data_IF_599371737633
#
_entry.id   IF_599371737633
#
_cell.length_a   1.000
_cell.length_b   1.000
_cell.length_c   1.000
_cell.angle_alpha   90.00
_cell.angle_beta   90.00
_cell.angle_gamma   90.00
#
_symmetry.space_group_name_H-M   'P 1'
#
loop_
_entity.id
_entity.type
_entity.pdbx_description
1 polymer ?
#
# COMPACT_ATOMS: atom_id res chain seq x y z
N UNK A 1 -18.32 -2.49 -4.66
CA UNK A 1 -17.00 -3.01 -5.60
C UNK A 1 -16.77 -4.56 -4.29
N UNK A 2 -16.38 -5.83 -4.53
CA UNK A 2 -15.92 -6.49 -4.04
C UNK A 2 -15.05 -5.97 -2.51
N UNK A 3 -15.57 -5.95 -1.67
CA UNK A 3 -15.03 -6.11 -0.11
C UNK A 3 -14.87 -7.41 0.58
N UNK A 4 -13.55 -7.95 -0.15
CA UNK A 4 -13.71 -9.23 0.90
C UNK A 4 -13.87 -9.10 2.29
N UNK A 5 -13.58 -10.46 2.73
CA UNK A 5 -13.99 -10.95 4.49
C UNK A 5 -13.16 -10.92 5.08
N UNK A 6 -13.05 -11.21 6.43
CA UNK A 6 -11.90 -11.72 7.06
C UNK A 6 -11.54 -13.52 6.93
N UNK A 7 -12.46 -13.69 5.97
CA UNK A 7 -12.60 -15.71 5.62
C UNK A 7 -12.23 -15.32 4.08
N UNK A 8 -12.35 -14.39 3.05
CA UNK A 8 -12.46 -14.40 1.89
C UNK A 8 -11.43 -13.06 1.52
N UNK A 9 -10.43 -13.41 0.94
CA UNK A 9 -9.67 -12.04 0.03
C UNK A 9 -10.09 -12.34 -1.20
N UNK A 10 -10.24 -10.90 -1.71
CA UNK A 10 -11.12 -10.63 -2.93
C UNK A 10 -10.47 -9.48 -3.70
N UNK A 11 -9.02 -8.81 -2.96
CA UNK A 11 -8.72 -7.33 -3.48
C UNK A 11 -7.72 -7.45 -4.54
N UNK A 12 -8.56 -6.70 -5.46
CA UNK A 12 -7.47 -6.31 -6.81
C UNK A 12 -6.95 -5.41 -6.78
N UNK A 13 -5.63 -5.78 -7.04
CA UNK A 13 -4.91 -3.93 -7.20
C UNK A 13 -4.52 -3.25 -8.34
N UNK A 14 -5.56 -3.76 -9.63
CA UNK A 14 -5.58 -3.68 -11.38
C UNK A 14 -6.91 -3.19 -11.21
N UNK A 15 -7.93 -3.06 -10.14
CA UNK A 15 -9.32 -2.27 -10.13
C UNK A 15 -8.67 -0.71 -10.14
N UNK A 16 -8.67 -0.39 -11.57
CA UNK A 16 -8.73 1.21 -11.90
C UNK A 16 -9.68 2.11 -10.66
N UNK A 17 -10.59 1.89 -10.40
CA UNK A 17 -11.79 2.61 -9.60
C UNK A 17 -11.03 2.48 -8.11
N UNK A 18 -10.50 1.66 -6.87
CA UNK A 18 -9.61 1.29 -5.80
C UNK A 18 -8.31 2.01 -6.20
N UNK A 19 -7.84 1.68 -7.00
CA UNK A 19 -5.95 1.58 -7.33
C UNK A 19 -5.68 2.23 -8.66
N UNK A 20 -6.41 3.14 -8.83
CA UNK A 20 -6.04 4.19 -10.33
C UNK A 20 -4.68 4.07 -10.50
N UNK A 21 -4.16 4.07 -11.62
CA UNK A 21 -3.23 4.37 -12.20
C UNK A 21 -2.98 6.14 -12.85
N UNK A 22 -1.69 6.50 -13.56
CA UNK A 22 -1.36 8.07 -13.95
C UNK A 22 -2.69 8.03 -15.30
N UNK A 23 -3.24 7.43 -15.88
CA UNK A 23 -4.35 7.28 -17.00
C UNK A 23 -5.63 7.32 -16.55
N UNK A 24 -5.56 6.72 -15.43
CA UNK A 24 -6.95 6.15 -14.49
C UNK A 24 -7.23 7.39 -13.81
N UNK A 25 -6.69 8.45 -13.39
CA UNK A 25 -6.83 8.85 -12.11
C UNK A 25 -7.84 9.68 -11.95
N UNK A 26 -8.50 9.57 -11.17
CA UNK A 26 -10.39 10.93 -11.39
C UNK A 26 -9.74 12.54 -11.57
N UNK A 27 -10.46 13.02 -12.68
CA UNK A 27 -10.62 14.28 -12.28
C UNK A 27 -11.52 14.92 -11.48
N UNK A 28 -12.37 14.57 -11.19
CA UNK A 28 -13.06 15.41 -10.08
C UNK A 28 -12.88 14.94 -8.68
N UNK A 29 -13.17 15.54 -7.41
CA UNK A 29 -13.29 14.69 -5.78
C UNK A 29 -13.92 13.74 -5.98
N UNK A 30 -13.49 12.66 -4.37
CA UNK A 30 -14.34 11.91 -4.70
C UNK A 30 -15.70 12.67 -3.33
N UNK A 31 -16.77 11.82 -4.29
CA UNK A 31 -17.79 11.83 -3.19
C UNK A 31 -17.73 11.98 -1.67
N UNK A 32 -18.55 11.72 -0.49
CA UNK A 32 -18.41 11.77 0.37
C UNK A 32 -18.33 9.91 1.19
N UNK A 33 -18.34 9.16 -0.40
CA UNK A 33 -18.15 7.39 -0.12
C UNK A 33 -17.55 6.97 -0.86
N UNK A 34 -16.47 7.76 -1.84
CA UNK A 34 -15.77 7.17 -2.49
C UNK A 34 -14.17 7.54 -2.12
N UNK A 35 -13.28 6.35 -2.08
CA UNK A 35 -12.32 6.35 -1.96
C UNK A 35 -11.56 5.94 -2.75
N UNK A 36 -10.04 6.09 -3.53
CA UNK A 36 -8.80 5.80 -3.82
C UNK A 36 -7.50 5.64 -3.44
N UNK A 37 -6.74 5.01 -3.79
CA UNK A 37 -5.19 4.98 -3.35
C UNK A 37 -4.50 4.47 -4.43
N UNK A 38 -3.57 5.86 -5.02
CA UNK A 38 -2.53 5.98 -5.89
C UNK A 38 -1.43 4.78 -5.56
N UNK A 39 -0.87 4.05 -6.05
CA UNK A 39 -0.26 3.33 -6.00
C UNK A 39 1.40 3.52 -6.39
N UNK A 40 2.48 4.31 -5.85
CA UNK A 40 3.79 4.11 -6.38
C UNK A 40 5.17 4.10 -5.61
N UNK A 41 6.19 3.74 -6.77
CA UNK A 41 7.34 3.32 -5.66
C UNK A 41 8.02 4.48 -6.06
N UNK A 42 8.99 4.89 -4.77
CA UNK A 42 9.73 5.72 -4.37
C UNK A 42 10.68 5.64 -5.25
N UNK A 43 11.61 6.57 -6.40
CA UNK A 43 12.58 5.90 -6.82
C UNK A 43 13.52 6.69 -6.71
N UNK A 44 13.84 7.89 -6.08
CA UNK A 44 15.24 8.93 -5.85
C UNK A 44 14.30 9.75 -4.78
N UNK A 45 15.13 9.86 -4.25
CA UNK A 45 15.45 11.23 -3.51
C UNK A 45 16.17 12.83 -3.99
N UNK A 46 14.92 13.88 -4.39
CA UNK A 46 15.42 14.96 -4.54
C UNK A 46 15.13 16.26 -3.68
N UNK A 47 15.24 15.48 -2.23
CA UNK A 47 15.51 16.66 -1.49
C UNK A 47 16.81 17.26 -1.26
N UNK A 48 16.07 19.10 -1.66
CA UNK A 48 17.02 20.47 -1.32
C UNK A 48 16.69 20.98 -0.06
N UNK A 49 16.00 21.41 0.17
CA UNK A 49 15.36 21.84 1.64
C UNK A 49 14.18 21.51 2.30
N UNK A 50 13.33 21.23 1.12
CA UNK A 50 11.68 20.52 1.38
C UNK A 50 11.87 18.93 1.12
N UNK A 51 11.53 17.91 1.88
CA UNK A 51 11.34 16.85 1.17
C UNK A 51 10.69 16.84 0.10
N UNK A 52 11.07 16.11 -1.27
CA UNK A 52 10.79 15.93 -2.42
C UNK A 52 11.84 14.33 -2.91
N UNK A 53 10.67 14.02 -3.72
CA UNK A 53 11.17 12.29 -4.00
C UNK A 53 10.37 11.98 -4.93
N UNK A 54 11.41 11.78 -6.56
CA UNK A 54 10.64 11.04 -7.45
C UNK A 54 10.28 9.94 -7.35
N UNK A 55 8.69 9.13 -7.88
CA UNK A 55 7.99 8.49 -7.65
C UNK A 55 7.19 7.84 -9.11
N UNK A 56 7.57 7.10 -9.06
CA UNK A 56 6.76 5.66 -10.51
C UNK A 56 5.33 5.04 -9.93
N UNK A 57 4.28 5.34 -10.81
CA UNK A 57 3.06 4.41 -10.75
C UNK A 57 3.86 2.92 -11.40
N UNK A 58 2.38 2.11 -11.69
CA UNK A 58 2.20 1.07 -11.83
C UNK A 58 2.17 1.13 -13.95
N UNK A 59 2.13 2.37 -14.50
CA UNK A 59 2.36 2.26 -15.56
C UNK A 59 3.63 2.85 -16.20
N UNK A 60 4.34 3.12 -15.40
CA UNK A 60 6.06 3.43 -15.34
C UNK A 60 5.56 5.19 -15.51
N UNK A 61 4.92 5.85 -15.48
CA UNK A 61 4.80 7.73 -15.24
C UNK A 61 5.41 7.73 -14.15
N UNK A 62 6.46 8.36 -14.38
CA UNK A 62 7.47 9.83 -12.89
C UNK A 62 6.55 10.80 -12.28
N UNK A 63 6.30 10.77 -11.60
CA UNK A 63 5.78 12.45 -10.93
C UNK A 63 6.76 12.65 -10.05
N UNK A 64 6.41 13.81 -8.96
CA UNK A 64 7.15 14.36 -7.69
C UNK A 64 6.12 14.24 -6.72
N UNK A 65 6.73 13.96 -5.33
CA UNK A 65 6.34 13.78 -4.43
C UNK A 65 6.94 14.87 -3.40
N UNK A 66 6.00 16.06 -3.43
CA UNK A 66 6.40 17.17 -2.53
C UNK A 66 5.67 17.20 -0.51
N UNK A 67 6.02 17.15 0.44
CA UNK A 67 5.90 17.51 1.71
C UNK A 67 5.44 18.58 2.28
N UNK A 68 4.43 19.25 1.83
CA UNK A 68 3.76 20.53 2.51
C UNK A 68 3.57 20.56 3.89
N UNK A 69 3.43 19.54 4.73
CA UNK A 69 2.68 18.86 5.82
C UNK A 69 3.44 19.84 6.98
N UNK A 70 2.61 20.39 8.05
CA UNK A 70 3.47 20.93 9.38
C UNK A 70 4.49 20.58 9.87
N UNK A 71 5.03 18.87 9.60
CA UNK A 71 6.53 18.54 10.43
C UNK A 71 6.82 17.59 9.06
N UNK A 72 7.55 17.99 7.51
CA UNK A 72 7.52 17.47 6.50
C UNK A 72 8.56 16.64 6.89
N UNK A 73 9.91 17.05 7.33
CA UNK A 73 10.93 16.22 7.78
C UNK A 73 10.73 15.05 8.83
N UNK A 74 9.67 15.08 9.63
CA UNK A 74 9.45 13.94 10.28
C UNK A 74 8.52 12.99 9.33
N UNK A 75 7.76 13.50 8.79
CA UNK A 75 6.78 13.15 7.85
C UNK A 75 7.52 12.09 6.75
N UNK A 76 8.21 12.60 6.23
CA UNK A 76 9.79 12.22 5.22
C UNK A 76 10.48 10.59 6.08
N UNK A 77 10.51 10.61 7.12
CA UNK A 77 11.16 9.37 7.86
C UNK A 77 10.92 8.41 7.51
N UNK A 78 9.73 7.69 7.13
CA UNK A 78 9.58 6.65 6.43
C UNK A 78 9.58 6.81 5.23
N UNK A 79 10.38 7.51 4.16
CA UNK A 79 9.99 7.39 2.88
C UNK A 79 11.40 7.21 2.65
N UNK A 80 11.90 5.64 2.11
CA UNK A 80 13.06 4.79 1.56
C UNK A 80 13.04 5.17 -0.18
N UNK A 81 14.01 4.79 -0.44
CA UNK A 81 13.87 4.21 -1.99
C UNK A 81 13.16 2.94 -2.16
N UNK A 82 12.74 2.19 -3.34
CA UNK A 82 12.44 0.93 -3.20
C UNK A 82 10.92 0.83 -2.45
N UNK A 83 10.54 1.91 -1.34
CA UNK A 83 9.24 1.36 -0.64
C UNK A 83 7.99 2.08 -1.47
N UNK A 84 7.41 1.34 -1.55
CA UNK A 84 5.56 1.77 -1.63
C UNK A 84 5.24 3.29 -1.04
N UNK A 85 4.73 4.37 -1.79
CA UNK A 85 3.94 5.25 -1.44
C UNK A 85 2.63 4.95 -2.02
N UNK A 86 1.63 5.11 -1.00
CA UNK A 86 0.20 4.87 -1.07
C UNK A 86 -0.13 6.26 -0.88
N UNK A 87 -1.04 7.13 -2.17
CA UNK A 87 -1.58 8.56 -1.90
C UNK A 87 -3.41 8.35 -1.84
N UNK A 88 -3.99 8.61 -0.61
CA UNK A 88 -5.37 8.52 -0.22
C UNK A 88 -6.03 9.66 -1.04
N UNK A 89 -6.74 9.54 -2.28
CA UNK A 89 -7.41 10.94 -3.16
C UNK A 89 -6.61 11.37 -3.61
N UNK A 90 -5.70 11.31 -4.24
CA UNK A 90 -4.74 12.19 -4.36
C UNK A 90 -5.20 13.14 -5.74
N UNK A 91 -4.42 14.03 -5.65
CA UNK A 91 -4.59 14.85 -6.80
C UNK A 91 -3.28 15.91 -7.34
N UNK A 92 -3.31 15.66 -8.98
CA UNK A 92 -2.49 16.25 -9.10
C UNK A 92 -1.78 17.69 -9.05
N UNK A 93 -0.62 17.84 -8.83
CA UNK A 93 -0.42 19.76 -8.67
C UNK A 93 1.01 19.75 -9.64
N UNK A 94 0.66 20.81 -10.68
CA UNK A 94 1.54 21.50 -11.38
C UNK A 94 2.42 22.31 -10.49
N UNK A 95 3.96 22.56 -10.37
CA UNK A 95 4.81 22.77 -9.79
C UNK A 95 5.21 24.09 -10.49
N UNK A 96 6.05 25.23 -9.83
CA UNK A 96 6.22 26.33 -10.65
C UNK A 96 7.04 26.17 -11.70
N UNK A 97 8.33 24.47 -11.60
CA UNK A 97 9.43 24.25 -12.39
C UNK A 97 9.07 23.38 -13.10
N UNK A 98 7.59 23.17 -13.87
CA UNK A 98 7.11 22.71 -14.68
C UNK A 98 7.06 21.18 -14.52
N UNK A 99 6.85 20.56 -13.17
CA UNK A 99 6.96 19.43 -13.00
C UNK A 99 5.74 18.98 -12.45
N UNK A 100 5.30 18.07 -12.86
CA UNK A 100 3.66 17.42 -11.93
C UNK A 100 4.14 16.54 -10.89
N UNK A 101 3.05 16.52 -10.30
CA UNK A 101 3.32 15.38 -9.27
C UNK A 101 2.06 15.70 -7.67
N UNK A 102 2.49 15.47 -6.79
CA UNK A 102 1.31 15.70 -5.77
C UNK A 102 2.13 16.44 -4.43
N UNK A 103 1.43 17.14 -4.06
CA UNK A 103 1.74 18.33 -3.09
C UNK A 103 0.89 17.56 -1.91
N UNK A 104 1.37 17.63 -1.13
CA UNK A 104 1.02 16.77 0.26
C UNK A 104 1.01 17.55 1.73
N UNK A 105 -0.33 17.95 1.92
CA UNK A 105 -0.46 18.89 2.65
C UNK A 105 -0.98 18.36 4.52
N UNK A 106 -1.82 16.65 3.99
CA UNK A 106 -1.89 16.03 4.98
C UNK A 106 -1.01 14.80 5.09
N UNK A 107 -0.10 14.71 5.89
CA UNK A 107 0.74 13.55 6.42
C UNK A 107 -0.37 11.88 6.49
N UNK A 108 -2.19 12.42 7.06
CA UNK A 108 -2.94 11.00 7.04
C UNK A 108 -3.56 10.86 5.94
N UNK A 109 -3.18 11.66 4.57
CA UNK A 109 -3.45 11.02 3.51
C UNK A 109 -2.36 10.27 2.89
N UNK A 110 -1.04 10.07 3.80
CA UNK A 110 -0.07 9.08 3.02
C UNK A 110 0.10 7.36 3.62
N UNK A 111 0.57 6.84 3.25
CA UNK A 111 1.18 5.99 4.08
C UNK A 111 2.18 5.28 2.84
N UNK A 112 3.85 5.24 3.50
CA UNK A 112 4.55 4.19 3.22
C UNK A 112 4.83 2.59 3.30
N UNK A 113 4.72 2.12 2.50
CA UNK A 113 4.58 0.24 2.89
C UNK A 113 6.35 0.17 2.73
N UNK A 114 6.98 -0.73 3.57
CA UNK A 114 8.50 -0.83 3.32
C UNK A 114 8.70 -2.37 2.79
N UNK A 115 8.27 -2.16 1.45
CA UNK A 115 8.35 -3.16 0.39
C UNK A 115 7.92 -2.56 -1.47
N UNK A 116 9.04 -3.25 -1.90
CA UNK A 116 8.79 -2.50 -3.77
C UNK A 116 7.05 -2.73 -4.43
N UNK A 117 7.06 -1.93 -5.22
CA UNK A 117 5.75 -2.35 -5.75
C UNK A 117 5.19 -3.56 -6.57
N UNK A 118 6.66 -4.26 -7.27
CA UNK A 118 6.31 -4.89 -7.24
C UNK A 118 6.61 -6.20 -6.39
N UNK A 119 6.50 -6.33 -4.77
CA UNK A 119 6.85 -7.44 -4.27
C UNK A 119 5.53 -7.15 -3.40
N UNK A 120 4.39 -5.66 -3.51
CA UNK A 120 3.03 -5.60 -2.73
C UNK A 120 2.22 -6.53 -3.75
N UNK A 121 2.56 -6.20 -5.23
CA UNK A 121 1.64 -7.48 -5.90
C UNK A 121 2.07 -8.77 -5.73
N UNK A 122 2.90 -9.36 -5.48
CA UNK A 122 3.31 -10.73 -4.98
C UNK A 122 2.48 -10.97 -3.70
N UNK A 123 2.70 -10.49 -2.55
CA UNK A 123 2.16 -10.66 -1.58
C UNK A 123 0.49 -10.54 -1.59
N UNK A 124 -0.17 -9.58 -2.82
CA UNK A 124 -1.46 -9.74 -3.06
C UNK A 124 -1.74 -11.05 -3.85
N UNK A 125 -0.94 -11.34 -4.67
CA UNK A 125 -1.51 -12.74 -5.77
C UNK A 125 -1.44 -13.65 -4.36
N UNK A 126 -0.46 -13.77 -3.74
CA UNK A 126 -0.41 -15.17 -2.70
C UNK A 126 -1.34 -15.32 -1.56
N UNK A 127 -2.09 -13.72 -1.13
CA UNK A 127 -3.23 -14.01 -0.13
C UNK A 127 -4.31 -14.46 -1.47
N UNK A 128 -4.47 -14.02 -2.28
CA UNK A 128 -5.86 -14.49 -3.73
C UNK A 128 -5.53 -15.98 -3.33
N UNK A 129 -4.29 -16.40 -4.04
CA UNK A 129 -4.26 -18.00 -4.18
C UNK A 129 -4.55 -18.65 -2.97
N UNK A 130 -3.99 -18.50 -1.56
CA UNK A 130 -4.51 -18.66 -0.40
C UNK A 130 -5.97 -19.00 -0.13
N UNK A 131 -6.78 -17.60 -0.37
CA UNK A 131 -7.87 -17.25 -0.35
C UNK A 131 -9.05 -18.76 -1.28
N UNK A 132 -8.54 -18.99 -2.94
CA UNK A 132 -8.94 -19.55 -3.60
C UNK A 132 -8.87 -21.12 -3.07
N UNK A 133 -7.37 -21.28 -2.67
CA UNK A 133 -7.44 -22.57 -1.81
C UNK A 133 -8.01 -23.20 -0.89
N UNK A 134 -8.42 -22.03 0.26
CA UNK A 134 -9.52 -21.99 1.38
C UNK A 134 -8.35 -22.18 2.66
N UNK A 135 -7.26 -21.61 2.21
CA UNK A 135 -5.64 -21.57 3.51
C UNK A 135 -5.76 -20.43 4.17
N UNK A 136 -6.73 -19.34 3.59
CA UNK A 136 -6.71 -18.11 3.86
C UNK A 136 -6.41 -18.17 5.69
N UNK A 137 -7.26 -19.12 6.46
CA UNK A 137 -6.99 -19.05 8.03
C UNK A 137 -6.19 -20.07 8.35
N UNK A 138 -5.40 -20.74 7.31
CA UNK A 138 -4.50 -22.10 7.61
C UNK A 138 -3.18 -21.13 8.18
N UNK A 139 -1.91 -22.26 8.79
CA UNK A 139 -0.62 -21.38 9.26
C UNK A 139 -0.04 -20.82 7.72
N UNK A 140 0.41 -19.89 7.53
CA UNK A 140 1.28 -19.53 6.13
C UNK A 140 2.58 -19.90 6.48
N UNK A 141 3.15 -20.84 6.97
CA UNK A 141 4.45 -21.43 6.74
C UNK A 141 4.16 -23.58 6.25
N UNK A 142 3.05 -24.22 7.23
CA UNK A 142 3.15 -25.14 7.26
C UNK A 142 1.55 -25.83 6.96
N UNK A 143 0.85 -24.82 6.68
CA UNK A 143 -0.95 -25.07 6.07
C UNK A 143 -1.10 -25.52 7.46
N UNK A 144 -1.01 -25.93 8.54
CA UNK A 144 -2.15 -26.99 9.65
C UNK A 144 -3.04 -25.70 10.21
N UNK A 145 -3.97 -26.31 10.39
CA UNK A 145 -5.15 -25.50 11.09
C UNK A 145 -4.48 -24.37 11.94
N UNK A 146 -5.19 -23.21 11.76
CA UNK A 146 -3.66 -22.25 13.00
C UNK A 146 -5.37 -21.79 13.91
N UNK A 147 -5.02 -20.74 15.25
CA UNK A 147 -5.55 -20.26 16.54
C UNK A 147 -5.12 -19.15 16.41
N UNK A 148 -3.64 -18.99 16.42
CA UNK A 148 -2.82 -17.73 16.66
C UNK A 148 -2.46 -17.07 15.07
N UNK A 149 -1.87 -15.84 15.30
CA UNK A 149 -2.01 -14.92 14.35
C UNK A 149 -1.20 -13.61 14.43
N UNK A 150 -0.28 -13.34 14.11
CA UNK A 150 0.72 -11.57 14.08
C UNK A 150 -0.62 -10.68 14.50
N UNK A 151 -0.17 -9.89 15.75
CA UNK A 151 -1.11 -9.17 16.22
C UNK A 151 -1.13 -8.01 15.16
N UNK A 152 -0.38 -7.78 14.82
CA UNK A 152 0.07 -6.53 13.31
C UNK A 152 -1.44 -7.00 12.33
N UNK A 153 -0.77 -7.49 11.44
CA UNK A 153 -1.35 -8.14 10.16
C UNK A 153 -2.33 -8.86 10.09
N UNK A 154 -2.39 -10.00 11.44
CA UNK A 154 -3.25 -11.24 11.33
C UNK A 154 -3.03 -12.67 10.52
N UNK A 155 -2.29 -12.31 9.69
CA UNK A 155 -1.27 -13.54 9.40
C UNK A 155 -1.04 -14.64 10.19
N UNK A 156 -1.64 -15.83 10.12
CA UNK A 156 -1.79 -17.18 10.51
C UNK A 156 -0.86 -18.28 10.41
N UNK A 157 -0.55 -18.62 11.88
CA UNK A 157 0.58 -19.50 12.68
C UNK A 157 -0.18 -20.74 13.37
N UNK A 158 0.08 -21.81 13.06
CA UNK A 158 -0.08 -22.91 13.70
C UNK A 158 0.46 -22.82 15.50
N UNK A 159 1.52 -22.28 15.45
CA UNK A 159 2.47 -22.16 16.61
C UNK A 159 3.37 -20.97 17.02
N UNK A 160 3.89 -20.74 17.60
CA UNK A 160 4.79 -19.58 18.17
C UNK A 160 6.61 -19.86 17.06
N UNK A 161 7.01 -21.01 17.02
CA UNK A 161 8.11 -21.71 16.44
C UNK A 161 7.98 -21.25 14.83
N UNK A 162 6.54 -21.58 14.17
CA UNK A 162 6.15 -20.65 12.97
C UNK A 162 6.23 -19.57 12.65
N UNK A 163 5.74 -18.94 13.40
CA UNK A 163 5.39 -17.89 13.67
C UNK A 163 7.53 -16.60 13.77
N UNK A 164 8.13 -17.46 14.04
CA UNK A 164 9.71 -17.39 14.55
C UNK A 164 10.34 -17.59 13.13
N UNK A 165 9.60 -18.56 12.70
CA UNK A 165 11.12 -18.63 11.69
C UNK A 165 10.28 -17.87 10.41
N UNK A 166 8.75 -17.72 10.05
CA UNK A 166 8.59 -16.70 9.24
C UNK A 166 9.45 -15.12 9.52
N UNK A 167 9.18 -14.69 10.47
CA UNK A 167 9.80 -13.81 10.82
C UNK A 167 10.64 -12.56 10.53
N UNK A 168 11.51 -13.27 9.34
CA UNK A 168 12.22 -12.45 8.78
C UNK A 168 12.41 -11.58 7.95
N UNK A 169 11.07 -12.55 7.13
CA UNK A 169 10.76 -12.57 5.93
C UNK A 169 9.08 -11.54 6.18
N UNK A 170 8.37 -12.08 7.25
CA UNK A 170 7.45 -11.43 7.43
C UNK A 170 7.53 -9.93 7.76
N UNK A 171 8.44 -9.76 9.16
CA UNK A 171 8.64 -8.13 9.67
C UNK A 171 8.54 -7.01 8.37
N UNK A 172 9.36 -7.66 6.99
CA UNK A 172 9.06 -6.48 6.19
C UNK A 172 7.96 -6.28 5.14
N UNK A 173 7.32 -7.65 5.08
CA UNK A 173 5.97 -7.22 4.48
C UNK A 173 4.73 -7.06 5.49
N UNK A 174 5.06 -7.04 6.75
CA UNK A 174 3.85 -6.93 7.96
C UNK A 174 3.08 -5.66 7.74
N UNK A 175 3.69 -4.61 7.38
CA UNK A 175 2.63 -3.33 7.10
C UNK A 175 2.21 -3.55 5.94
N UNK A 176 2.44 -3.86 4.74
CA UNK A 176 2.03 -4.28 3.75
C UNK A 176 0.91 -5.35 3.49
N UNK A 177 1.10 -6.30 4.92
CA UNK A 177 -0.23 -7.38 4.97
C UNK A 177 -1.14 -6.51 5.83
N UNK A 178 -1.28 -5.65 6.64
CA UNK A 178 -1.78 -4.82 7.09
C UNK A 178 -2.65 -4.11 6.26
N UNK A 179 -2.03 -3.18 5.18
CA UNK A 179 -2.61 -2.75 4.30
C UNK A 179 -3.62 -3.22 3.58
N UNK A 180 -3.20 -4.42 2.93
CA UNK A 180 -4.09 -5.30 1.83
C UNK A 180 -5.00 -5.99 2.73
N UNK A 181 -4.94 -6.70 3.99
CA UNK A 181 -6.47 -6.59 4.70
C UNK A 181 -7.34 -6.13 5.04
N UNK A 182 -7.00 -4.68 5.48
CA UNK A 182 -7.74 -3.45 5.76
C UNK A 182 -8.31 -2.61 4.24
N UNK A 183 -6.98 -2.79 2.75
CA UNK A 183 -7.84 -2.32 2.03
C UNK A 183 -8.72 -3.72 1.34
N UNK A 184 -8.74 -4.68 1.36
CA UNK A 184 -9.72 -6.06 1.47
C UNK A 184 -11.16 -5.81 1.64
N UNK A 185 -11.52 -4.96 2.97
CA UNK A 185 -12.52 -4.55 3.57
C UNK A 185 -12.95 -3.77 3.69
N UNK A 186 -12.09 -2.65 3.04
CA UNK A 186 -12.38 -1.27 2.47
C UNK A 186 -14.27 -1.57 1.33
N UNK A 187 -15.01 -0.97 1.61
CA UNK A 187 -15.54 -0.18 0.54
C UNK A 187 -15.24 1.02 0.10
N UNK A 188 -14.99 0.81 -1.46
CA UNK A 188 -14.51 1.82 -1.75
C UNK A 188 -15.44 2.96 -2.68
N UNK A 189 -16.80 2.71 -2.47
CA UNK A 189 -17.56 3.30 -3.08
C UNK A 189 -18.36 3.08 -4.14
#
# INVERSE_FOLDING_TARGET
MAAGSRKKFALDLNDIIAFPDAAHMPVFPPTERESWILLMEITANESITRPVYAVRDTTRTQFVVALYTPNPQRDARQFEIGHTLCITSARPHQFLDGQTGFRIEDSSSIQVLPVSLARLWEINAGLRARSDGGDLLKCNVCDSPSSMGCGACKSRYCSRECQRSDWPQHKRACVALKALHRWNRTDWG
#
